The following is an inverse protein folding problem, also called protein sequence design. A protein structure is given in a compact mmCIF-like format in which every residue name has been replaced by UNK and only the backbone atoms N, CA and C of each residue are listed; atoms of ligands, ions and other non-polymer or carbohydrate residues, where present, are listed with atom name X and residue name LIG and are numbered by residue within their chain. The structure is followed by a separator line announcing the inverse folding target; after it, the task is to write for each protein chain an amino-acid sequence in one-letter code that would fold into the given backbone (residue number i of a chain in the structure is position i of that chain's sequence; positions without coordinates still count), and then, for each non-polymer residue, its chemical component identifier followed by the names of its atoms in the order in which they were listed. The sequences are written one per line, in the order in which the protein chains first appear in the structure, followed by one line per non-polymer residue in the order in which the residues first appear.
data_IF_157843328618
#
_entry.id   IF_157843328618
#
_cell.length_a   1.000
_cell.length_b   1.000
_cell.length_c   1.000
_cell.angle_alpha   90.00
_cell.angle_beta   90.00
_cell.angle_gamma   90.00
#
_symmetry.space_group_name_H-M   'P 1'
#
loop_
_entity.id
_entity.type
_entity.pdbx_description
1 polymer ?
#
# COMPACT_ATOMS: atom_id res chain seq x y z
N UNK A 1 12.77 15.55 -8.32
CA UNK A 1 11.79 15.67 -9.92
C UNK A 1 10.25 15.14 -9.00
N UNK A 2 9.33 16.13 -9.01
CA UNK A 2 7.85 16.11 -8.62
C UNK A 2 7.23 15.10 -9.66
N UNK A 3 7.19 14.15 -9.58
CA UNK A 3 6.19 13.65 -10.96
C UNK A 3 4.64 13.21 -10.45
N UNK A 4 3.81 14.01 -10.97
CA UNK A 4 2.61 13.77 -10.81
C UNK A 4 1.72 12.84 -10.78
N UNK A 5 2.16 11.76 -11.50
CA UNK A 5 2.02 10.46 -11.19
C UNK A 5 2.86 9.81 -11.78
N UNK A 6 3.04 8.31 -11.66
CA UNK A 6 3.12 7.24 -11.55
C UNK A 6 2.71 6.45 -12.84
N UNK A 7 3.90 6.11 -13.50
CA UNK A 7 2.66 5.68 -15.22
C UNK A 7 3.43 3.87 -15.32
N UNK A 8 2.48 3.20 -15.23
CA UNK A 8 3.03 1.77 -15.76
C UNK A 8 2.43 1.20 -14.16
N UNK A 9 2.27 -0.60 -14.61
CA UNK A 9 2.42 -1.45 -13.33
C UNK A 9 3.83 -1.70 -12.75
N UNK A 10 4.40 -1.32 -14.01
CA UNK A 10 5.83 -1.95 -13.54
C UNK A 10 6.56 -0.57 -12.49
N UNK A 11 6.27 0.45 -12.86
CA UNK A 11 6.82 1.78 -12.30
C UNK A 11 5.94 1.38 -11.20
N UNK A 12 4.77 1.37 -10.33
CA UNK A 12 4.02 1.70 -9.63
C UNK A 12 4.54 -0.02 -8.34
N UNK A 13 4.55 -1.06 -8.78
CA UNK A 13 4.97 -2.00 -8.13
C UNK A 13 6.24 -1.92 -7.81
N UNK A 14 7.25 -1.36 -8.74
CA UNK A 14 8.53 -1.42 -8.01
C UNK A 14 8.48 -0.01 -6.92
N UNK A 15 7.97 0.96 -7.15
CA UNK A 15 7.61 1.54 -6.03
C UNK A 15 7.30 1.02 -4.69
N UNK A 16 6.16 0.35 -4.59
CA UNK A 16 5.59 -0.45 -3.50
C UNK A 16 6.10 -1.86 -2.88
N UNK A 17 7.10 -2.25 -4.24
CA UNK A 17 7.86 -3.72 -3.83
C UNK A 17 7.23 -5.15 -4.31
N UNK A 18 6.26 -4.86 -4.71
CA UNK A 18 5.20 -5.80 -5.44
C UNK A 18 5.25 -6.71 -6.76
N UNK A 19 4.64 -7.26 -7.20
CA UNK A 19 4.93 -8.25 -8.30
C UNK A 19 3.95 -7.44 -9.33
N UNK A 20 4.57 -6.98 -10.41
CA UNK A 20 3.74 -6.57 -11.61
C UNK A 20 2.69 -7.49 -11.96
N UNK A 21 2.92 -8.46 -11.97
CA UNK A 21 1.96 -9.75 -12.12
C UNK A 21 0.65 -9.60 -11.57
N UNK A 22 0.56 -9.13 -10.43
CA UNK A 22 -0.64 -9.36 -9.55
C UNK A 22 -0.70 -7.95 -9.42
N UNK A 23 -0.78 -6.89 -10.16
CA UNK A 23 -1.18 -5.41 -10.04
C UNK A 23 -3.00 -5.53 -10.03
N UNK A 24 -3.34 -6.08 -10.92
CA UNK A 24 -4.77 -6.27 -11.14
C UNK A 24 -5.72 -6.76 -9.97
N UNK A 25 -4.88 -7.84 -8.97
CA UNK A 25 -5.27 -8.66 -7.96
C UNK A 25 -5.01 -7.80 -6.48
N UNK A 26 -3.81 -6.75 -6.54
CA UNK A 26 -3.76 -5.48 -5.71
C UNK A 26 -4.82 -4.82 -5.86
N UNK A 27 -5.22 -3.85 -6.84
CA UNK A 27 -6.15 -2.83 -6.77
C UNK A 27 -7.48 -3.47 -6.51
N UNK A 28 -7.56 -4.85 -6.74
CA UNK A 28 -9.18 -5.37 -7.08
C UNK A 28 -9.27 -5.79 -5.28
N UNK A 29 -8.51 -6.56 -4.79
CA UNK A 29 -8.24 -6.88 -3.66
C UNK A 29 -7.58 -6.31 -1.61
N UNK A 30 -6.75 -5.65 -2.81
CA UNK A 30 -5.93 -5.00 -1.30
C UNK A 30 -6.09 -3.28 -1.49
N UNK A 31 -7.14 -3.00 -2.36
CA UNK A 31 -7.14 -1.81 -2.50
C UNK A 31 -6.34 -0.79 -3.13
N UNK A 32 -4.93 -1.19 -3.32
CA UNK A 32 -4.08 0.02 -3.89
C UNK A 32 -4.69 0.76 -4.96
N UNK A 33 -4.06 2.50 -4.69
CA UNK A 33 -4.71 3.33 -4.92
C UNK A 33 -4.01 3.45 -6.63
N UNK A 34 -4.32 2.71 -7.76
CA UNK A 34 -3.71 2.49 -9.12
C UNK A 34 -5.28 2.51 -9.93
N UNK A 35 -5.26 3.48 -10.81
CA UNK A 35 -6.37 3.18 -11.72
C UNK A 35 -6.18 3.18 -13.38
N UNK A 36 -6.95 2.83 -14.08
CA UNK A 36 -6.90 3.13 -15.55
C UNK A 36 -7.59 3.90 -16.38
N UNK A 37 -7.69 4.71 -17.43
CA UNK A 37 -8.47 5.49 -18.28
C UNK A 37 -8.75 4.41 -18.74
N UNK A 38 -9.72 3.89 -19.05
CA UNK A 38 -10.47 2.96 -20.06
C UNK A 38 -9.93 1.59 -20.21
N UNK A 39 -10.20 0.90 -20.96
CA UNK A 39 -9.88 -0.80 -21.16
C UNK A 39 -8.25 -1.03 -21.79
N UNK A 40 -8.02 -0.40 -22.57
CA UNK A 40 -6.51 -0.40 -23.06
C UNK A 40 -5.28 0.56 -22.55
N UNK A 41 -5.76 1.29 -21.66
CA UNK A 41 -5.20 2.50 -21.06
C UNK A 41 -3.70 1.58 -19.57
N UNK A 42 -2.76 2.87 -19.93
CA UNK A 42 -1.70 2.88 -18.92
C UNK A 42 -2.27 2.69 -17.66
N UNK A 43 -2.16 1.96 -16.25
CA UNK A 43 -1.58 2.06 -14.91
C UNK A 43 -1.13 3.61 -14.77
N UNK A 44 -2.19 4.23 -13.98
CA UNK A 44 -1.53 5.74 -13.05
C UNK A 44 -2.02 4.94 -11.73
N UNK A 45 -0.89 5.64 -10.61
CA UNK A 45 -1.44 6.19 -9.52
C UNK A 45 0.04 7.27 -9.01
N UNK A 46 -1.08 7.92 -8.18
CA UNK A 46 -0.57 9.11 -6.93
C UNK A 46 0.72 8.38 -6.35
N UNK A 47 2.13 9.23 -6.07
CA UNK A 47 2.90 8.80 -5.13
C UNK A 47 2.51 9.13 -3.67
N UNK A 48 1.73 10.08 -3.40
CA UNK A 48 1.10 10.32 -2.41
C UNK A 48 0.21 9.38 -1.91
N UNK A 49 -0.83 8.55 -2.82
CA UNK A 49 -1.87 7.66 -1.95
C UNK A 49 -0.69 6.74 -2.02
N UNK A 50 -0.12 6.47 -2.75
CA UNK A 50 1.19 4.77 -2.62
C UNK A 50 1.89 5.16 -1.35
N UNK A 51 2.43 6.07 -0.98
CA UNK A 51 2.73 6.46 0.30
C UNK A 51 2.01 6.33 1.32
N UNK A 52 0.57 7.13 1.40
CA UNK A 52 -0.44 6.29 2.30
C UNK A 52 -0.85 4.84 2.45
N UNK A 53 -1.10 4.53 1.65
CA UNK A 53 -1.10 3.32 1.38
C UNK A 53 -0.15 2.51 1.79
N UNK A 54 0.96 2.54 1.74
CA UNK A 54 1.99 1.75 2.23
C UNK A 54 2.53 1.72 3.67
N UNK A 55 1.68 2.86 4.27
CA UNK A 55 1.52 3.72 5.42
C UNK A 55 0.82 2.90 6.20
N UNK A 56 -0.30 2.62 5.52
CA UNK A 56 -1.52 1.75 6.00
C UNK A 56 -1.70 -0.11 6.26
N UNK A 57 -0.60 -0.72 5.25
CA UNK A 57 -0.16 -2.01 5.17
C UNK A 57 0.44 -1.62 5.98
N UNK A 58 1.92 -1.53 6.19
CA UNK A 58 2.45 -1.31 7.59
C UNK A 58 2.39 -1.30 8.56
N UNK A 59 1.19 -0.36 8.95
CA UNK A 59 0.33 -0.03 10.56
C UNK A 59 -0.16 -1.75 10.98
N UNK A 60 -1.16 -2.43 9.32
CA UNK A 60 -1.57 -3.33 9.88
C UNK A 60 -0.94 -4.42 10.30
N UNK A 61 0.48 -4.51 9.45
CA UNK A 61 1.32 -5.64 9.69
C UNK A 61 2.17 -5.79 10.91
N UNK A 62 2.23 -4.30 11.35
CA UNK A 62 2.93 -4.15 12.83
C UNK A 62 2.10 -3.84 13.88
N UNK A 63 0.71 -4.08 13.81
CA UNK A 63 -0.39 -3.82 14.60
C UNK A 63 -0.63 -5.83 15.09
N UNK A 64 0.33 -6.29 15.17
CA UNK A 64 0.36 -7.79 16.27
C UNK A 64 2.27 -7.47 16.62
N UNK A 65 2.70 -6.73 17.90
CA UNK A 65 3.27 -7.31 19.16
C UNK A 65 1.93 -7.91 19.61
N UNK A 66 1.70 -9.17 20.04
CA UNK A 66 0.77 -9.69 21.06
C UNK A 66 1.29 -8.27 22.27
N UNK A 67 -0.15 -8.07 22.54
CA UNK A 67 0.16 -7.11 23.87
C UNK A 67 0.18 -8.35 24.85
N UNK A 68 1.90 -8.01 25.51
CA UNK A 68 2.52 -8.34 26.65
C UNK A 68 1.11 -7.87 27.54
N UNK A 69 0.38 -8.64 28.30
CA UNK A 69 -0.04 -8.00 29.62
C UNK A 69 0.69 -7.05 29.70
N UNK A 70 0.24 -5.71 30.31
CA UNK A 70 1.10 -4.59 31.15
C UNK A 70 1.34 -4.84 32.46
N UNK A 71 2.30 -5.18 33.11
CA UNK A 71 2.64 -5.27 34.23
C UNK A 71 0.93 -4.70 35.42
N UNK A 72 0.26 -5.67 35.61
CA UNK A 72 -0.48 -5.13 36.86
C UNK A 72 -0.23 -4.29 38.04
N UNK A 73 -0.33 -2.67 37.98
CA UNK A 73 0.55 -2.04 38.93
C UNK A 73 -0.62 -1.55 39.60
N UNK A 74 -1.42 -2.10 40.31
CA UNK A 74 -1.68 -1.24 41.53
C UNK A 74 -1.82 -2.31 42.39
N UNK A 75 -0.86 -2.16 44.09
CA UNK A 75 -0.83 -1.59 45.15
C UNK A 75 -1.81 -2.28 46.32
N UNK A 76 -1.04 -2.86 47.01
CA UNK A 76 -1.05 -3.24 48.43
C UNK A 76 -0.27 -3.02 49.63
#
# INVERSE_FOLDING_TARGET
MDFICLKGAKDICLAVGENPKNMHLLVRVHGLPAWKRGIKGTWRALPEDLRAWMREQRDRHLERPPLAPGPDCVEH
#
